data_IF_294505960219
#
_entry.id   IF_294505960219
#
_cell.length_a   1.000
_cell.length_b   1.000
_cell.length_c   1.000
_cell.angle_alpha   90.00
_cell.angle_beta   90.00
_cell.angle_gamma   90.00
#
_symmetry.space_group_name_H-M   'P 1'
#
loop_
_entity.id
_entity.type
_entity.pdbx_description
1 polymer ?
#
# COMPACT_ATOMS: atom_id res chain seq x y z
N UNK A 1 -112.91 -24.07 29.49
CA UNK A 1 -111.75 -23.61 29.54
C UNK A 1 -110.65 -24.44 31.18
N UNK A 2 -110.19 -25.78 30.79
CA UNK A 2 -109.70 -26.37 32.12
C UNK A 2 -108.76 -25.68 32.78
N UNK A 3 -109.00 -24.73 33.96
CA UNK A 3 -107.75 -24.61 34.42
C UNK A 3 -106.68 -25.68 35.24
N UNK A 4 -105.59 -26.33 34.97
CA UNK A 4 -104.70 -26.69 35.67
C UNK A 4 -104.46 -26.72 36.89
N UNK A 5 -104.12 -27.19 37.93
CA UNK A 5 -104.12 -26.53 39.08
C UNK A 5 -102.76 -26.81 39.44
N UNK A 6 -101.68 -26.02 39.17
CA UNK A 6 -100.26 -25.73 39.62
C UNK A 6 -99.93 -25.81 41.09
N UNK A 7 -99.55 -27.06 41.97
CA UNK A 7 -99.64 -26.97 43.12
C UNK A 7 -97.98 -26.34 43.50
N UNK A 8 -98.59 -25.18 44.90
CA UNK A 8 -97.16 -24.43 44.99
C UNK A 8 -95.62 -24.87 45.10
N UNK A 9 -95.60 -26.85 45.28
CA UNK A 9 -94.43 -27.04 44.84
C UNK A 9 -93.63 -27.33 43.53
N UNK A 10 -95.03 -27.63 42.09
CA UNK A 10 -94.03 -27.27 41.29
C UNK A 10 -93.43 -25.97 40.50
N UNK A 11 -94.42 -24.96 41.13
CA UNK A 11 -94.04 -23.53 40.59
C UNK A 11 -92.45 -22.93 41.66
N UNK A 12 -92.27 -23.40 42.75
CA UNK A 12 -91.36 -23.32 43.19
C UNK A 12 -90.08 -24.13 42.64
N UNK A 13 -90.08 -25.30 42.04
CA UNK A 13 -89.12 -26.03 41.41
C UNK A 13 -88.76 -25.62 39.97
N UNK A 14 -89.81 -24.93 39.49
CA UNK A 14 -89.30 -24.46 38.14
C UNK A 14 -88.83 -22.75 38.60
N UNK A 15 -89.02 -22.34 39.27
CA UNK A 15 -88.52 -21.06 40.00
C UNK A 15 -87.17 -21.03 40.23
N UNK A 16 -86.72 -22.39 40.76
CA UNK A 16 -84.96 -22.65 41.26
C UNK A 16 -84.29 -23.78 39.69
N UNK A 17 -85.25 -24.48 39.44
CA UNK A 17 -84.32 -24.74 38.27
C UNK A 17 -84.45 -23.84 37.20
N UNK A 18 -84.81 -23.13 36.66
CA UNK A 18 -84.64 -22.25 35.59
C UNK A 18 -83.36 -21.14 35.81
N UNK A 19 -83.40 -20.33 36.61
CA UNK A 19 -82.11 -19.85 36.67
C UNK A 19 -80.91 -20.66 36.85
N UNK A 20 -81.27 -22.07 37.39
CA UNK A 20 -80.18 -22.67 37.30
C UNK A 20 -79.38 -23.32 35.98
N UNK A 21 -80.55 -23.71 35.32
CA UNK A 21 -80.81 -24.49 33.93
C UNK A 21 -79.80 -22.81 33.24
N UNK A 22 -80.70 -21.98 33.79
CA UNK A 22 -80.18 -20.50 32.30
C UNK A 22 -78.34 -20.29 32.82
N UNK A 23 -77.97 -20.38 34.55
CA UNK A 23 -76.54 -20.32 34.72
C UNK A 23 -75.74 -21.51 34.06
N UNK A 24 -76.20 -22.40 33.85
CA UNK A 24 -75.81 -23.71 33.17
C UNK A 24 -75.32 -23.63 31.54
N UNK A 25 -76.68 -22.72 30.99
CA UNK A 25 -76.08 -22.45 29.72
C UNK A 25 -75.45 -21.69 29.34
N UNK A 26 -75.59 -20.47 30.03
CA UNK A 26 -73.88 -19.30 30.42
C UNK A 26 -72.96 -19.64 30.71
N UNK A 27 -73.11 -20.74 31.56
CA UNK A 27 -71.35 -21.58 31.77
C UNK A 27 -70.47 -22.08 30.54
N UNK A 28 -71.76 -22.73 29.88
CA UNK A 28 -71.35 -23.85 28.74
C UNK A 28 -71.12 -22.80 27.84
N UNK A 29 -72.15 -21.50 27.38
CA UNK A 29 -71.56 -20.83 26.43
C UNK A 29 -70.30 -19.83 26.43
N UNK A 30 -70.23 -19.57 27.31
CA UNK A 30 -69.02 -18.47 28.27
C UNK A 30 -67.80 -19.44 28.35
N UNK A 31 -67.45 -20.48 29.52
CA UNK A 31 -66.54 -21.14 29.46
C UNK A 31 -66.69 -22.67 29.47
N UNK A 32 -67.60 -23.06 29.08
CA UNK A 32 -67.41 -24.58 28.12
C UNK A 32 -66.94 -24.62 26.68
N UNK A 33 -66.59 -26.03 26.22
CA UNK A 33 -66.45 -26.79 25.18
C UNK A 33 -66.58 -25.44 23.89
N UNK A 34 -67.96 -25.02 23.77
CA UNK A 34 -68.50 -24.40 23.25
C UNK A 34 -68.48 -22.22 23.72
N UNK A 35 -67.51 -22.08 24.05
CA UNK A 35 -67.00 -21.09 24.26
C UNK A 35 -66.45 -20.59 23.30
N UNK A 36 -66.27 -19.19 22.65
CA UNK A 36 -66.00 -18.62 21.52
C UNK A 36 -64.17 -18.45 21.50
N UNK A 37 -63.40 -19.23 21.19
CA UNK A 37 -62.22 -19.09 20.75
C UNK A 37 -61.73 -18.28 19.83
N UNK A 38 -60.57 -17.09 20.58
CA UNK A 38 -60.23 -15.64 19.82
C UNK A 38 -59.12 -16.23 18.99
N UNK A 39 -59.46 -16.35 17.75
CA UNK A 39 -58.73 -16.65 16.84
C UNK A 39 -57.53 -15.45 16.02
N UNK A 40 -56.81 -15.54 16.16
CA UNK A 40 -55.91 -14.56 15.32
C UNK A 40 -55.81 -14.90 13.53
N UNK A 41 -56.33 -14.06 12.52
CA UNK A 41 -56.34 -14.33 11.41
C UNK A 41 -54.72 -14.05 11.14
N UNK A 42 -54.07 -14.52 11.03
CA UNK A 42 -53.26 -14.01 9.99
C UNK A 42 -52.70 -14.07 8.10
N UNK A 43 -52.67 -13.26 7.57
CA UNK A 43 -53.07 -13.35 5.78
C UNK A 43 -51.59 -13.82 5.50
N UNK A 44 -51.79 -14.63 4.92
CA UNK A 44 -50.15 -15.14 4.20
C UNK A 44 -49.83 -14.41 2.92
N UNK A 45 -48.60 -13.51 3.01
CA UNK A 45 -48.21 -12.38 2.43
C UNK A 45 -47.17 -13.45 1.73
N UNK A 46 -47.06 -13.35 0.42
CA UNK A 46 -46.19 -13.55 -0.04
C UNK A 46 -44.71 -12.61 -0.51
N UNK A 47 -44.17 -12.46 0.32
CA UNK A 47 -42.72 -11.77 0.44
C UNK A 47 -41.53 -12.55 0.21
N UNK A 48 -40.97 -11.24 -0.35
CA UNK A 48 -39.37 -11.79 -0.87
C UNK A 48 -38.81 -11.42 -0.04
N UNK A 49 -38.08 -12.59 0.74
CA UNK A 49 -37.09 -12.21 2.37
C UNK A 49 -35.20 -12.14 1.41
N UNK A 50 -35.28 -10.75 1.59
CA UNK A 50 -33.91 -10.90 1.64
C UNK A 50 -32.70 -11.15 2.64
N UNK A 51 -32.24 -12.48 2.92
CA UNK A 51 -30.93 -12.69 3.85
C UNK A 51 -30.19 -11.19 4.08
N UNK A 52 -30.03 -10.88 4.98
CA UNK A 52 -29.23 -9.86 5.40
C UNK A 52 -28.03 -10.24 6.21
N UNK A 53 -26.86 -10.29 5.70
CA UNK A 53 -25.71 -11.03 6.29
C UNK A 53 -24.99 -10.01 7.48
N UNK A 54 -24.61 -10.03 8.35
CA UNK A 54 -23.77 -9.48 8.89
C UNK A 54 -22.36 -9.91 9.57
N UNK A 55 -21.37 -8.88 9.63
CA UNK A 55 -20.31 -9.18 9.85
C UNK A 55 -19.38 -8.00 10.83
N UNK A 56 -18.65 -8.09 11.06
CA UNK A 56 -17.38 -7.42 11.97
C UNK A 56 -16.30 -7.65 11.54
N UNK A 57 -15.42 -6.15 10.51
CA UNK A 57 -14.48 -6.02 10.11
C UNK A 57 -13.61 -5.14 10.03
N UNK A 58 -12.32 -5.14 10.00
CA UNK A 58 -11.72 -4.03 10.35
C UNK A 58 -11.12 -3.06 9.40
N UNK A 59 -11.00 -1.73 9.02
CA UNK A 59 -10.49 -1.00 8.45
C UNK A 59 -9.08 -0.88 7.78
N UNK A 60 -8.82 -1.25 6.25
CA UNK A 60 -7.18 -1.23 6.60
C UNK A 60 -7.21 -0.55 5.19
N UNK A 61 -6.04 -0.13 5.30
CA UNK A 61 -5.12 0.46 3.95
C UNK A 61 -5.36 -0.83 3.04
N UNK A 62 -5.53 -0.48 1.48
CA UNK A 62 -5.27 -1.61 0.04
C UNK A 62 -3.91 -1.69 0.19
N UNK A 63 -3.01 -0.76 0.34
CA UNK A 63 -1.61 -0.77 0.18
C UNK A 63 -0.90 -0.13 1.10
N UNK A 64 0.13 -0.91 1.87
CA UNK A 64 0.62 -0.42 2.68
C UNK A 64 2.44 0.06 1.85
N UNK A 65 3.27 0.56 2.48
CA UNK A 65 4.59 1.03 1.92
C UNK A 65 5.07 1.25 2.65
N UNK A 66 5.88 -0.07 2.90
CA UNK A 66 7.43 -0.16 4.08
C UNK A 66 8.25 1.00 3.66
N UNK A 67 8.83 1.53 4.34
CA UNK A 67 10.02 2.19 3.32
C UNK A 67 11.29 1.90 4.77
N UNK A 68 12.13 1.31 4.32
CA UNK A 68 13.48 1.23 4.76
C UNK A 68 14.41 1.47 3.59
N UNK A 69 16.02 0.98 4.61
CA UNK A 69 16.89 1.25 3.90
C UNK A 69 16.80 -0.22 2.63
N UNK A 70 17.91 0.39 1.47
CA UNK A 70 18.72 -0.77 0.95
C UNK A 70 19.88 -1.74 1.25
N UNK A 71 20.36 -1.11 2.64
CA UNK A 71 21.86 -1.08 2.99
C UNK A 71 22.06 -1.16 4.60
N UNK A 72 21.96 -1.81 5.45
CA UNK A 72 22.28 -2.23 6.77
C UNK A 72 22.62 -0.84 7.04
N UNK A 73 22.46 -0.38 8.19
CA UNK A 73 22.98 1.14 8.82
C UNK A 73 22.30 1.60 9.82
N UNK A 74 22.71 2.99 10.67
CA UNK A 74 22.28 3.60 12.06
C UNK A 74 21.53 4.68 10.61
N UNK A 75 19.86 4.24 11.54
CA UNK A 75 19.26 5.85 11.38
C UNK A 75 19.86 6.98 11.87
N UNK A 76 20.03 8.15 10.96
CA UNK A 76 20.68 9.83 11.11
C UNK A 76 19.88 10.50 12.09
N UNK A 77 18.62 10.72 11.12
CA UNK A 77 17.61 11.10 11.36
C UNK A 77 16.23 10.84 11.11
N UNK A 78 14.99 11.01 11.67
CA UNK A 78 13.63 11.00 10.94
C UNK A 78 12.98 12.26 11.12
N UNK A 79 12.40 12.91 10.03
CA UNK A 79 11.92 14.41 9.93
C UNK A 79 10.34 14.10 10.06
N UNK A 80 9.93 13.07 10.25
CA UNK A 80 8.43 12.96 10.17
C UNK A 80 7.77 12.11 11.24
N UNK A 81 6.38 12.28 11.73
CA UNK A 81 5.92 11.75 12.82
C UNK A 81 4.45 10.55 12.43
N UNK A 82 4.46 9.97 13.50
CA UNK A 82 2.73 9.04 13.30
C UNK A 82 1.38 9.99 13.09
N UNK A 83 1.16 10.16 12.43
CA UNK A 83 0.02 9.94 11.55
C UNK A 83 0.08 12.17 10.75
N UNK A 84 1.04 12.02 10.27
CA UNK A 84 1.54 13.08 9.29
C UNK A 84 1.06 12.37 8.05
N UNK A 85 0.92 13.76 7.66
CA UNK A 85 0.71 13.66 5.69
C UNK A 85 1.75 13.61 4.97
N UNK A 86 2.54 13.16 4.17
CA UNK A 86 3.42 13.04 3.23
C UNK A 86 3.18 12.99 1.44
N UNK A 87 4.28 13.64 1.07
CA UNK A 87 3.92 13.66 -0.83
C UNK A 87 4.76 13.16 -1.02
N UNK A 88 4.65 12.06 -2.43
CA UNK A 88 5.25 11.51 -2.94
C UNK A 88 6.92 12.43 -3.25
N UNK A 89 7.95 11.74 -2.91
CA UNK A 89 9.18 12.50 -3.04
C UNK A 89 10.03 13.08 -1.85
N UNK A 90 8.99 13.10 -1.01
CA UNK A 90 9.08 13.97 0.55
C UNK A 90 10.19 12.82 1.37
N UNK A 91 11.20 13.69 1.48
CA UNK A 91 12.50 13.03 2.05
C UNK A 91 11.77 13.07 3.63
N UNK A 92 11.84 11.82 4.07
CA UNK A 92 10.97 11.27 5.45
C UNK A 92 12.17 11.05 6.34
N UNK A 93 13.67 10.97 6.39
CA UNK A 93 14.54 10.54 7.08
C UNK A 93 16.01 10.19 5.98
N UNK A 94 17.07 10.23 7.21
CA UNK A 94 18.07 9.68 6.67
C UNK A 94 19.10 8.58 7.48
N UNK A 95 19.61 7.90 6.55
CA UNK A 95 20.50 7.16 7.10
C UNK A 95 21.64 7.92 7.25
N UNK A 96 22.80 7.01 8.62
CA UNK A 96 24.23 7.92 9.04
C UNK A 96 25.06 6.78 7.32
N UNK A 97 25.50 7.85 6.66
CA UNK A 97 26.94 8.18 5.42
C UNK A 97 27.92 7.19 5.96
N UNK A 98 28.19 6.70 7.09
CA UNK A 98 29.67 6.61 7.76
C UNK A 98 30.89 7.34 7.29
N UNK A 99 31.46 6.54 6.10
CA UNK A 99 32.75 6.96 5.24
C UNK A 99 32.17 7.32 4.39
N UNK A 100 31.00 7.39 3.72
CA UNK A 100 30.77 7.37 2.41
C UNK A 100 31.25 8.70 1.62
N UNK A 101 30.66 10.14 2.08
CA UNK A 101 31.37 11.41 2.18
C UNK A 101 32.80 11.45 2.24
N UNK A 102 33.37 10.80 2.82
CA UNK A 102 34.81 10.59 2.97
C UNK A 102 35.27 10.28 1.24
N UNK A 103 34.72 8.80 1.47
CA UNK A 103 34.86 8.05 -0.09
C UNK A 103 35.15 8.85 -1.32
N UNK A 104 33.66 9.72 -1.08
CA UNK A 104 32.72 10.25 -2.40
C UNK A 104 34.12 11.48 -2.54
N UNK A 105 35.09 12.33 -1.78
CA UNK A 105 35.86 13.32 -1.95
C UNK A 105 37.23 12.73 -2.39
N UNK A 106 37.91 10.99 -2.37
CA UNK A 106 38.95 10.69 -2.54
C UNK A 106 38.77 10.39 -4.24
N UNK A 107 37.76 9.78 -4.28
CA UNK A 107 37.29 9.76 -5.73
C UNK A 107 37.11 10.67 -6.48
N UNK A 108 36.50 12.10 -5.72
CA UNK A 108 36.85 13.13 -6.59
C UNK A 108 38.34 13.81 -6.91
N UNK A 109 39.05 13.44 -5.33
CA UNK A 109 40.89 13.70 -6.40
C UNK A 109 41.15 12.37 -7.23
N UNK A 110 40.94 11.58 -7.29
CA UNK A 110 41.21 10.35 -8.52
C UNK A 110 40.82 10.57 -9.67
N UNK A 111 39.29 11.25 -9.98
CA UNK A 111 38.72 12.19 -11.31
C UNK A 111 39.60 12.84 -11.65
N UNK A 112 40.14 14.10 -10.62
CA UNK A 112 40.50 15.31 -11.09
C UNK A 112 42.42 14.47 -11.18
N UNK A 113 42.63 13.57 -11.16
CA UNK A 113 44.18 12.79 -11.61
C UNK A 113 43.81 12.14 -13.59
N UNK A 114 42.72 11.42 -13.54
CA UNK A 114 42.42 10.90 -14.40
C UNK A 114 42.10 12.55 -15.23
N UNK A 115 41.23 12.94 -15.35
CA UNK A 115 41.55 14.24 -15.97
C UNK A 115 42.56 14.86 -16.53
N UNK A 116 43.88 14.97 -15.48
CA UNK A 116 45.04 15.39 -15.94
C UNK A 116 45.24 14.51 -16.78
N UNK A 117 45.69 13.56 -16.39
CA UNK A 117 45.91 12.50 -17.51
C UNK A 117 45.51 12.23 -18.71
N UNK A 118 44.20 12.73 -18.87
CA UNK A 118 43.45 12.62 -20.08
C UNK A 118 44.42 14.21 -20.95
N UNK A 119 44.58 15.27 -20.54
CA UNK A 119 44.88 16.12 -20.81
C UNK A 119 46.52 16.12 -21.44
N UNK A 120 47.25 15.49 -20.92
CA UNK A 120 48.78 15.13 -20.84
C UNK A 120 48.94 14.16 -22.30
N UNK A 121 47.63 13.06 -22.42
CA UNK A 121 47.53 12.32 -23.84
C UNK A 121 47.17 12.71 -24.12
N UNK A 122 46.31 13.95 -24.45
CA UNK A 122 45.98 14.76 -25.62
C UNK A 122 47.02 15.45 -26.12
N UNK A 123 47.90 15.82 -25.76
CA UNK A 123 48.96 17.26 -25.66
C UNK A 123 50.01 15.85 -26.60
N UNK A 124 50.24 14.78 -25.83
CA UNK A 124 51.09 13.94 -26.81
C UNK A 124 50.41 13.78 -28.15
N UNK A 125 49.37 13.51 -28.53
CA UNK A 125 48.60 13.13 -29.08
C UNK A 125 48.91 14.44 -30.26
N UNK A 126 48.65 15.56 -29.94
CA UNK A 126 48.91 16.36 -30.50
C UNK A 126 50.14 17.44 -31.26
N UNK A 127 50.73 16.92 -30.25
CA UNK A 127 52.14 16.77 -30.43
C UNK A 127 53.29 16.17 -31.68
N UNK A 128 52.62 14.46 -31.50
CA UNK A 128 52.83 13.65 -32.15
C UNK A 128 52.56 13.75 -34.00
N UNK A 129 50.91 14.26 -33.44
CA UNK A 129 50.43 14.81 -35.05
C UNK A 129 50.92 15.84 -36.07
N UNK A 130 51.21 16.76 -34.74
CA UNK A 130 51.84 18.13 -36.11
C UNK A 130 53.61 17.51 -36.34
N UNK A 131 54.04 16.57 -35.73
CA UNK A 131 55.60 16.00 -35.94
C UNK A 131 55.53 15.16 -37.32
N UNK A 132 54.16 14.14 -37.66
CA UNK A 132 54.05 13.47 -38.21
C UNK A 132 53.71 14.31 -39.74
N UNK A 133 53.17 14.85 -39.90
CA UNK A 133 52.19 16.06 -40.61
C UNK A 133 53.73 16.46 -40.73
N UNK A 134 54.16 17.42 -40.50
CA UNK A 134 55.91 18.05 -40.80
C UNK A 134 56.66 17.01 -41.24
N UNK A 135 56.96 15.97 -40.71
CA UNK A 135 57.94 14.84 -41.84
C UNK A 135 57.45 14.23 -42.96
N UNK A 136 56.26 14.50 -42.94
CA UNK A 136 55.24 13.87 -44.53
C UNK A 136 55.79 15.15 -45.37
N UNK A 137 55.72 16.66 -45.23
CA UNK A 137 55.58 17.34 -45.21
C UNK A 137 57.25 16.95 -46.25
N UNK A 138 58.35 17.08 -45.18
CA UNK A 138 59.91 17.14 -45.53
C UNK A 138 59.73 15.86 -46.23
N UNK A 139 59.54 14.72 -46.28
CA UNK A 139 59.26 13.41 -47.78
C UNK A 139 58.97 14.15 -48.80
N UNK A 140 58.16 14.99 -49.39
CA UNK A 140 57.87 15.57 -50.53
C UNK A 140 58.78 16.57 -50.84
N UNK A 141 59.26 16.97 -50.22
CA UNK A 141 60.30 18.37 -50.28
C UNK A 141 61.49 17.39 -50.79
N UNK A 142 62.11 15.79 -50.46
CA UNK A 142 62.99 15.44 -50.13
C UNK A 142 64.40 15.74 -49.61
N UNK A 143 63.81 15.89 -48.25
CA UNK A 143 64.63 16.67 -47.13
C UNK A 143 64.38 15.94 -45.60
N UNK A 144 64.22 14.10 -45.77
CA UNK A 144 64.28 13.36 -44.83
C UNK A 144 64.20 11.91 -45.62
N UNK A 145 64.59 10.46 -44.50
CA UNK A 145 64.02 9.77 -45.42
C UNK A 145 62.57 9.09 -45.18
N UNK A 146 62.52 8.26 -45.84
CA UNK A 146 60.55 7.14 -45.88
C UNK A 146 61.08 6.57 -43.84
N UNK A 147 62.11 5.87 -43.68
CA UNK A 147 62.26 5.72 -42.23
C UNK A 147 61.87 6.16 -41.31
N UNK A 148 62.46 7.93 -41.18
CA UNK A 148 62.40 8.71 -39.87
C UNK A 148 60.50 8.95 -40.44
N UNK A 149 59.93 9.22 -41.43
CA UNK A 149 58.02 9.65 -41.38
C UNK A 149 57.53 8.24 -41.09
N UNK A 150 58.08 6.68 -40.97
CA UNK A 150 57.20 6.07 -40.69
C UNK A 150 57.44 5.77 -39.46
N UNK A 151 58.57 6.08 -38.38
CA UNK A 151 58.90 6.40 -37.16
C UNK A 151 57.69 7.41 -36.47
N UNK A 152 57.58 8.35 -37.29
CA UNK A 152 56.67 9.91 -36.85
C UNK A 152 55.23 9.24 -36.89
N UNK A 153 54.75 8.71 -37.74
CA UNK A 153 53.59 8.08 -38.13
C UNK A 153 53.19 6.79 -36.65
N UNK A 154 54.34 5.89 -36.91
CA UNK A 154 54.24 4.87 -35.20
C UNK A 154 53.70 5.86 -34.17
N UNK A 155 54.86 7.08 -33.87
CA UNK A 155 54.60 7.56 -32.60
C UNK A 155 53.16 8.29 -32.49
N UNK A 156 52.96 8.80 -33.94
CA UNK A 156 51.47 9.39 -33.73
C UNK A 156 50.58 8.01 -33.22
N UNK A 157 50.65 6.27 -33.76
CA UNK A 157 49.44 5.79 -33.45
C UNK A 157 49.56 5.15 -32.10
N UNK A 158 51.00 5.00 -31.12
CA UNK A 158 51.12 4.77 -29.95
C UNK A 158 50.03 6.38 -29.14
N UNK A 159 50.57 7.28 -29.46
CA UNK A 159 49.99 8.19 -28.77
C UNK A 159 48.29 8.85 -28.73
N UNK A 160 47.99 8.03 -29.81
CA UNK A 160 46.93 7.79 -30.63
C UNK A 160 46.26 6.39 -29.37
N UNK A 161 46.75 5.67 -29.29
CA UNK A 161 46.39 4.79 -28.28
C UNK A 161 46.91 5.00 -26.72
N UNK A 162 47.88 6.09 -26.24
CA UNK A 162 47.47 6.44 -25.48
C UNK A 162 46.43 7.31 -25.02
N UNK A 163 46.37 8.30 -25.42
CA UNK A 163 44.53 9.24 -25.71
C UNK A 163 43.75 7.98 -25.34
N UNK A 164 43.23 7.08 -26.10
CA UNK A 164 42.02 5.99 -26.08
C UNK A 164 42.36 5.24 -24.86
N UNK A 165 42.78 5.13 -24.17
CA UNK A 165 43.57 4.28 -23.10
C UNK A 165 43.16 5.43 -21.67
N UNK A 166 43.33 7.13 -21.82
CA UNK A 166 42.99 7.54 -20.43
C UNK A 166 41.82 8.04 -21.21
N UNK A 167 41.16 8.04 -22.17
CA UNK A 167 39.71 8.72 -21.89
C UNK A 167 38.97 7.14 -21.00
N UNK A 168 39.49 6.06 -21.31
CA UNK A 168 38.52 5.06 -21.06
C UNK A 168 38.93 4.43 -19.77
N UNK A 169 39.84 5.08 -19.09
CA UNK A 169 40.57 5.25 -17.89
C UNK A 169 39.57 6.40 -16.63
N UNK A 170 39.44 7.58 -17.80
CA UNK A 170 37.87 8.62 -16.84
C UNK A 170 37.07 8.34 -17.18
N UNK A 171 36.47 7.39 -17.85
CA UNK A 171 35.16 7.11 -17.60
C UNK A 171 35.16 6.19 -16.84
N UNK A 172 35.65 5.03 -16.25
CA UNK A 172 35.96 4.10 -15.31
C UNK A 172 35.78 4.30 -13.83
N UNK A 173 36.50 5.94 -13.97
CA UNK A 173 36.79 6.41 -12.38
C UNK A 173 35.54 6.99 -12.09
N UNK A 174 34.90 7.69 -13.50
CA UNK A 174 33.24 8.53 -13.43
C UNK A 174 32.18 7.28 -13.04
N UNK A 175 32.28 6.43 -13.70
CA UNK A 175 31.41 5.15 -13.07
C UNK A 175 31.50 4.88 -11.74
N UNK A 176 32.79 4.84 -11.23
CA UNK A 176 33.16 4.54 -9.55
C UNK A 176 32.57 5.85 -8.87
N UNK A 177 32.54 6.67 -9.40
CA UNK A 177 32.52 7.99 -8.46
C UNK A 177 30.75 8.40 -8.60
N UNK A 178 30.06 7.53 -9.80
CA UNK A 178 28.27 7.69 -9.66
C UNK A 178 27.81 6.81 -9.00
N UNK A 179 28.40 5.54 -8.66
CA UNK A 179 28.41 4.13 -7.88
C UNK A 179 28.14 4.61 -6.65
N UNK A 180 29.09 5.91 -6.36
CA UNK A 180 29.03 6.00 -4.68
C UNK A 180 28.25 6.94 -4.45
N UNK A 181 27.41 8.53 -5.70
CA UNK A 181 26.69 8.54 -5.67
C UNK A 181 25.15 7.95 -5.17
N UNK A 182 25.21 6.82 -6.11
CA UNK A 182 24.02 6.82 -5.79
C UNK A 182 24.07 6.11 -4.61
N UNK A 183 24.85 5.01 -4.31
CA UNK A 183 25.08 4.77 -2.84
C UNK A 183 24.75 5.89 -1.74
N UNK A 184 25.00 7.14 -1.84
CA UNK A 184 24.77 8.19 -1.10
C UNK A 184 23.06 8.28 -0.52
N UNK A 185 23.18 8.74 -2.51
CA UNK A 185 20.95 9.10 -2.74
C UNK A 185 20.24 7.61 -2.12
N UNK A 186 20.63 6.67 -2.18
CA UNK A 186 20.03 5.54 -1.22
C UNK A 186 19.83 5.34 -0.13
N UNK A 187 20.71 6.16 0.78
CA UNK A 187 20.73 6.65 2.52
C UNK A 187 19.24 7.37 2.53
N UNK A 188 18.84 8.05 1.47
CA UNK A 188 17.59 9.02 1.97
C UNK A 188 16.78 8.24 1.92
N UNK A 189 15.59 8.36 2.94
CA UNK A 189 14.57 7.33 2.43
C UNK A 189 13.26 8.22 2.64
N UNK A 190 12.59 8.04 1.19
CA UNK A 190 11.94 8.66 0.47
C UNK A 190 10.59 8.54 0.94
N UNK A 191 8.83 9.19 -0.19
CA UNK A 191 7.88 8.46 0.25
C UNK A 191 7.69 8.38 -1.12
N UNK A 192 7.29 6.83 -1.34
CA UNK A 192 7.13 7.02 -2.98
C UNK A 192 5.86 7.34 -3.13
N UNK A 193 5.02 7.57 -2.45
CA UNK A 193 3.62 8.07 -2.81
C UNK A 193 3.07 9.30 -2.26
N UNK A 194 1.93 9.61 -2.29
CA UNK A 194 1.27 10.57 -1.17
C UNK A 194 0.23 9.71 0.06
N UNK A 195 0.56 10.21 0.99
CA UNK A 195 0.31 9.09 1.91
C UNK A 195 0.39 9.52 3.72
N UNK A 196 -0.43 8.85 4.33
CA UNK A 196 -0.23 9.29 6.34
C UNK A 196 0.63 8.02 6.70
N UNK A 197 1.18 8.45 6.77
CA UNK A 197 2.64 7.79 8.60
C UNK A 197 1.74 7.35 9.57
N UNK A 198 1.72 5.50 9.06
CA UNK A 198 0.95 4.73 10.26
C UNK A 198 1.88 4.41 11.57
N UNK A 199 3.24 4.03 11.20
CA UNK A 199 4.01 3.67 11.80
C UNK A 199 5.58 3.62 11.87
N UNK A 200 6.11 4.45 12.71
CA UNK A 200 7.50 4.47 12.76
C UNK A 200 8.57 3.70 13.79
N UNK A 201 8.77 2.38 13.00
CA UNK A 201 9.56 1.19 13.69
C UNK A 201 11.09 2.00 13.91
N UNK A 202 11.37 2.46 13.68
CA UNK A 202 13.13 2.90 14.32
C UNK A 202 12.97 4.28 14.39
N UNK A 203 13.61 4.38 15.33
CA UNK A 203 13.97 5.69 15.71
C UNK A 203 15.55 6.49 15.85
N UNK A 204 16.13 7.73 15.07
CA UNK A 204 17.16 7.72 15.12
C UNK A 204 18.06 7.32 16.18
N UNK A 205 18.84 7.09 15.61
CA UNK A 205 20.23 6.22 16.44
C UNK A 205 20.23 4.64 16.34
N UNK A 206 19.31 4.46 15.71
CA UNK A 206 19.01 2.63 15.58
C UNK A 206 19.63 1.95 14.55
N UNK A 207 20.20 0.84 14.81
CA UNK A 207 20.79 0.31 13.65
C UNK A 207 19.63 -0.44 13.22
N UNK A 208 19.54 -0.56 11.30
CA UNK A 208 18.53 -1.43 10.72
C UNK A 208 19.13 -2.24 10.22
N UNK A 209 18.78 -3.37 9.59
CA UNK A 209 19.23 -4.00 8.46
C UNK A 209 18.41 -4.11 6.65
N UNK A 210 19.17 -4.13 6.24
CA UNK A 210 18.38 -4.14 4.46
C UNK A 210 17.02 -4.18 4.25
N UNK A 211 16.16 -3.77 4.08
CA UNK A 211 14.78 -4.14 3.97
C UNK A 211 13.74 -4.24 5.14
N UNK A 212 14.38 -3.75 6.51
CA UNK A 212 13.56 -3.77 7.55
C UNK A 212 12.80 -2.18 7.75
N UNK A 213 11.99 -2.18 7.72
CA UNK A 213 10.76 -0.77 7.89
C UNK A 213 11.14 -0.30 9.03
N UNK A 214 11.20 1.70 8.51
CA UNK A 214 11.93 2.27 9.25
C UNK A 214 10.61 3.66 9.46
N UNK A 215 9.60 3.68 8.17
CA UNK A 215 8.80 4.33 8.32
C UNK A 215 7.24 3.43 7.68
N UNK A 216 6.01 2.90 7.90
CA UNK A 216 5.09 2.54 7.16
C UNK A 216 4.19 4.09 7.18
N UNK A 217 3.85 3.97 5.31
CA UNK A 217 3.02 4.92 4.68
C UNK A 217 1.89 3.98 4.83
N UNK A 218 0.43 5.02 4.65
CA UNK A 218 -0.65 3.77 3.98
C UNK A 218 -1.32 5.43 2.84
N UNK A 219 -2.01 4.90 1.68
CA UNK A 219 -2.94 5.83 0.84
C UNK A 219 -4.23 5.45 1.78
N UNK A 220 -4.65 6.38 2.30
CA UNK A 220 -5.85 6.49 2.37
C UNK A 220 -7.29 7.57 1.60
N UNK A 221 -6.49 7.49 0.55
CA UNK A 221 -8.02 7.60 -0.32
C UNK A 221 -7.89 5.55 -1.15
N UNK A 222 -7.03 4.67 -0.68
CA UNK A 222 -7.58 3.06 -0.65
C UNK A 222 -8.02 2.61 0.32
N UNK A 223 -9.02 3.01 0.70
CA UNK A 223 -9.18 2.12 2.50
C UNK A 223 -10.25 1.43 2.03
N UNK A 224 -10.27 0.09 2.40
CA UNK A 224 -10.96 -1.31 2.39
C UNK A 224 -11.71 -1.60 3.71
N UNK A 225 -12.91 -2.51 3.64
CA UNK A 225 -13.05 -2.95 5.04
C UNK A 225 -12.89 -4.72 4.91
N UNK A 226 -11.80 -5.56 5.23
CA UNK A 226 -12.03 -6.92 5.73
C UNK A 226 -13.02 -7.25 6.71
N UNK A 227 -13.31 -8.29 6.20
CA UNK A 227 -14.35 -8.66 6.95
C UNK A 227 -14.75 -10.68 7.05
N UNK A 228 -14.40 -10.78 8.06
CA UNK A 228 -14.89 -12.36 8.30
C UNK A 228 -16.28 -12.78 8.45
N UNK A 229 -16.40 -13.67 7.66
CA UNK A 229 -17.89 -14.26 8.11
C UNK A 229 -18.01 -15.61 7.96
N UNK A 230 -19.02 -16.12 8.54
CA UNK A 230 -19.04 -17.95 8.51
C UNK A 230 -19.45 -18.30 8.03
N UNK A 231 -18.79 -19.53 6.95
CA UNK A 231 -18.89 -19.98 5.97
C UNK A 231 -20.38 -20.57 5.52
N UNK A 232 -21.00 -20.98 6.79
CA UNK A 232 -22.48 -21.53 7.09
C UNK A 232 -23.01 -20.54 6.34
N UNK A 233 -23.04 -19.28 7.19
CA UNK A 233 -23.54 -18.15 6.96
C UNK A 233 -23.49 -17.01 5.25
N UNK A 234 -22.10 -17.55 4.59
CA UNK A 234 -21.66 -16.94 3.93
C UNK A 234 -22.41 -17.25 2.13
N UNK A 235 -23.34 -18.11 2.56
CA UNK A 235 -24.40 -18.49 1.20
C UNK A 235 -24.55 -17.49 0.28
N UNK A 236 -24.02 -17.35 -0.72
CA UNK A 236 -24.58 -16.00 -1.93
C UNK A 236 -23.54 -15.17 -2.03
N UNK A 237 -22.60 -14.68 -1.08
CA UNK A 237 -21.74 -13.78 -0.86
C UNK A 237 -21.06 -13.99 -2.20
N UNK A 238 -21.07 -12.80 -3.36
CA UNK A 238 -20.33 -12.44 -4.08
C UNK A 238 -19.66 -11.18 -4.24
N UNK A 239 -18.62 -11.33 -5.48
CA UNK A 239 -18.79 -9.79 -5.51
C UNK A 239 -19.56 -9.15 -6.43
N UNK A 240 -19.61 -7.57 -6.11
CA UNK A 240 -20.51 -6.55 -6.41
C UNK A 240 -21.77 -6.30 -6.08
N UNK A 241 -22.13 -7.31 -5.03
CA UNK A 241 -22.96 -7.16 -3.69
C UNK A 241 -22.77 -5.99 -3.25
N UNK A 242 -24.27 -4.76 -2.82
CA UNK A 242 -24.24 -3.59 -2.22
C UNK A 242 -23.92 -4.04 -0.66
N UNK A 243 -23.03 -3.50 -0.03
CA UNK A 243 -22.36 -3.77 1.47
C UNK A 243 -22.93 -1.76 2.10
N UNK A 244 -23.75 -2.11 3.22
CA UNK A 244 -23.46 -0.93 4.24
C UNK A 244 -22.20 -1.14 5.52
N UNK A 245 -21.60 -0.33 5.89
CA UNK A 245 -20.67 0.06 6.40
C UNK A 245 -20.98 1.00 7.65
N UNK A 246 -20.74 0.57 9.11
CA UNK A 246 -21.04 1.17 9.94
C UNK A 246 -19.81 1.27 11.02
N UNK A 247 -19.15 2.76 11.36
CA UNK A 247 -18.45 2.89 12.13
C UNK A 247 -18.70 3.25 13.80
N UNK A 248 -17.71 2.09 14.24
CA UNK A 248 -17.93 2.61 15.79
C UNK A 248 -17.60 3.71 16.37
N UNK A 249 -16.60 4.44 15.67
CA UNK A 249 -16.36 5.28 16.03
C UNK A 249 -17.63 6.64 15.70
N UNK A 250 -18.27 6.30 14.69
CA UNK A 250 -19.19 7.74 14.07
C UNK A 250 -20.43 6.75 14.12
N UNK A 251 -21.17 6.22 15.62
CA UNK A 251 -22.39 5.32 15.70
C UNK A 251 -23.76 6.48 14.89
N UNK A 252 -24.31 5.86 13.87
CA UNK A 252 -25.42 6.15 13.07
C UNK A 252 -25.21 6.64 11.81
N UNK A 253 -23.74 6.91 11.99
CA UNK A 253 -23.47 7.16 10.00
C UNK A 253 -23.40 6.21 9.54
N UNK A 254 -24.47 5.30 8.21
CA UNK A 254 -24.32 4.39 7.22
C UNK A 254 -23.11 5.06 5.82
N UNK A 255 -22.88 4.32 5.95
CA UNK A 255 -21.57 4.14 5.03
C UNK A 255 -21.88 3.30 3.17
N UNK A 256 -22.22 3.68 2.34
CA UNK A 256 -22.21 3.08 0.94
C UNK A 256 -20.91 1.97 1.00
N UNK A 257 -21.09 0.77 0.66
CA UNK A 257 -19.78 0.15 -0.11
C UNK A 257 -19.83 -0.94 -1.04
N UNK A 258 -19.14 -1.67 -1.85
CA UNK A 258 -19.38 -3.14 -2.47
C UNK A 258 -18.46 -3.64 -1.87
N UNK A 259 -18.77 -4.91 -2.10
CA UNK A 259 -17.67 -6.44 -2.02
C UNK A 259 -17.22 -6.19 -3.11
N UNK A 260 -15.97 -6.26 -3.01
CA UNK A 260 -14.91 -6.59 -4.11
C UNK A 260 -14.46 -7.70 -4.58
N UNK A 261 -14.03 -8.66 -3.36
CA UNK A 261 -13.30 -10.00 -3.68
C UNK A 261 -13.97 -10.72 -2.36
N UNK A 262 -13.97 -12.02 -2.40
CA UNK A 262 -14.75 -13.31 -1.82
C UNK A 262 -13.95 -13.77 -1.91
N UNK A 263 -12.94 -14.38 -0.62
CA UNK A 263 -11.61 -15.47 -0.14
C UNK A 263 -12.28 -16.41 0.52
#
# INVERSE_FOLDING_TARGET
>A
MKKLPFQKRTLALIAVLFPLLALFVYVALRSGPLAPVSVVLATVENKSISPKLFGIGTIEARYTYKIGPTFAGRVKRLDVHVGERVKAGQVLGEMDPVDLDERIRAQDATLKRANAQLNEAQARKDYAQTQALRYEQLLKARSTSEEVVATKQQDLLVAKAGLTAAREELSRVRAEREALEAQRSNLSLVAPVDGLVVSRDADPGTTVVAGQAVVELIDPSTLWVNVRFDQIRARGLAAGLSAQITLRSQAGELQAGRVLRVE
#
